data_IF_438773736612
#
_entry.id   IF_438773736612
#
_cell.length_a   1.000
_cell.length_b   1.000
_cell.length_c   1.000
_cell.angle_alpha   90.00
_cell.angle_beta   90.00
_cell.angle_gamma   90.00
#
_symmetry.space_group_name_H-M   'P 1'
#
loop_
_entity.id
_entity.type
_entity.pdbx_description
1 polymer ?
#
# COMPACT_ATOMS: atom_id res chain seq x y z
N UNK A 1 29.53 -11.20 51.63
CA UNK A 1 30.19 -9.67 52.41
C UNK A 1 31.36 -9.32 52.10
N UNK A 2 31.31 -8.05 51.26
CA UNK A 2 32.60 -7.04 50.77
C UNK A 2 31.54 -5.18 49.92
N UNK A 3 32.01 -4.26 50.84
CA UNK A 3 31.04 -3.14 50.64
C UNK A 3 32.04 -2.07 49.58
N UNK A 4 31.08 -0.93 49.11
CA UNK A 4 31.73 0.32 48.88
C UNK A 4 31.46 0.70 47.37
N UNK A 5 30.35 1.12 46.72
CA UNK A 5 30.24 2.60 46.80
C UNK A 5 30.94 3.65 45.47
N UNK A 6 30.53 4.17 45.02
CA UNK A 6 31.03 5.25 44.06
C UNK A 6 29.92 5.91 43.01
N UNK A 7 29.07 7.16 43.65
CA UNK A 7 28.66 7.89 42.92
C UNK A 7 29.29 8.75 41.85
N UNK A 8 29.12 9.14 40.67
CA UNK A 8 28.67 10.98 40.65
C UNK A 8 28.68 11.31 39.40
N UNK A 9 27.63 11.58 38.87
CA UNK A 9 27.35 13.27 37.87
C UNK A 9 28.14 13.20 36.32
N UNK A 10 27.12 13.45 35.67
CA UNK A 10 27.66 14.11 33.92
C UNK A 10 27.44 15.49 34.02
N UNK A 11 28.45 16.21 33.05
CA UNK A 11 28.25 17.66 33.17
C UNK A 11 28.48 18.05 31.57
N UNK A 12 27.32 18.87 30.93
CA UNK A 12 27.46 19.38 29.74
C UNK A 12 28.63 20.06 30.05
N UNK A 13 29.29 20.64 28.63
CA UNK A 13 30.18 21.79 28.13
C UNK A 13 30.05 22.40 27.13
N UNK A 14 29.72 23.32 26.58
CA UNK A 14 29.09 24.75 26.29
C UNK A 14 29.59 25.15 24.82
N UNK A 15 28.55 26.12 24.21
CA UNK A 15 28.51 26.94 22.95
C UNK A 15 30.54 27.63 23.18
N UNK A 16 30.72 27.78 22.26
CA UNK A 16 31.09 28.95 21.80
C UNK A 16 31.19 29.33 19.98
N UNK A 17 30.77 30.12 19.53
CA UNK A 17 30.72 31.23 17.91
C UNK A 17 31.89 31.92 18.33
N UNK A 18 32.43 32.35 17.19
CA UNK A 18 32.41 33.47 16.38
C UNK A 18 32.50 33.48 14.84
N UNK A 19 31.42 33.78 13.91
CA UNK A 19 31.33 34.64 13.00
C UNK A 19 32.55 35.41 12.02
N UNK A 20 32.18 35.49 10.51
CA UNK A 20 33.48 36.50 9.62
C UNK A 20 34.10 36.26 9.13
N UNK A 21 34.53 35.86 8.17
CA UNK A 21 35.65 36.10 7.35
C UNK A 21 35.15 36.58 5.58
N UNK A 22 34.92 37.57 5.54
CA UNK A 22 35.35 38.51 4.06
C UNK A 22 36.64 37.92 2.89
N UNK A 23 36.48 37.89 1.96
CA UNK A 23 37.09 38.10 1.13
C UNK A 23 36.33 38.41 -0.36
N UNK A 24 37.37 39.04 -1.32
CA UNK A 24 36.84 39.70 -2.64
C UNK A 24 37.10 38.84 -3.38
N UNK A 25 36.97 39.02 -4.73
CA UNK A 25 37.65 38.23 -5.65
C UNK A 25 36.67 38.42 -7.21
N UNK A 26 36.61 39.25 -7.95
CA UNK A 26 36.43 39.38 -9.24
C UNK A 26 36.11 37.99 -9.78
N UNK A 27 34.86 38.01 -10.90
CA UNK A 27 35.15 37.79 -12.61
C UNK A 27 34.30 38.08 -13.18
N UNK A 28 34.61 38.92 -14.48
CA UNK A 28 33.92 38.65 -15.82
C UNK A 28 32.88 38.75 -15.85
N UNK A 29 32.09 39.52 -16.50
CA UNK A 29 30.52 39.42 -17.42
C UNK A 29 30.84 38.01 -18.72
N UNK A 30 30.64 37.69 -19.07
CA UNK A 30 30.74 36.81 -20.34
C UNK A 30 29.34 36.23 -21.24
N UNK A 31 28.91 37.17 -22.04
CA UNK A 31 27.66 36.72 -22.72
C UNK A 31 27.14 35.78 -23.34
N UNK A 32 26.69 34.51 -22.73
CA UNK A 32 26.76 32.75 -23.04
C UNK A 32 25.21 33.11 -23.56
N UNK A 33 25.08 32.57 -24.64
CA UNK A 33 23.77 32.16 -25.55
C UNK A 33 23.15 30.73 -25.03
N UNK A 34 21.79 30.90 -24.39
CA UNK A 34 21.06 29.97 -24.13
C UNK A 34 20.65 29.34 -25.21
N UNK A 35 21.66 28.02 -25.30
CA UNK A 35 21.17 26.90 -26.18
C UNK A 35 19.87 26.20 -26.20
N UNK A 36 19.11 26.36 -26.66
CA UNK A 36 17.85 25.80 -26.60
C UNK A 36 17.92 24.02 -27.30
N UNK A 37 18.17 23.26 -26.10
CA UNK A 37 18.36 21.49 -26.08
C UNK A 37 16.77 21.43 -26.27
N UNK A 38 16.11 20.83 -27.58
CA UNK A 38 14.89 20.01 -27.40
C UNK A 38 15.00 18.91 -27.22
N UNK A 39 14.10 19.16 -25.50
CA UNK A 39 14.03 17.84 -25.13
C UNK A 39 13.22 16.73 -25.90
N UNK A 40 14.20 15.78 -26.21
CA UNK A 40 13.43 14.15 -26.75
C UNK A 40 12.56 13.87 -25.71
N UNK A 41 10.89 14.39 -25.81
CA UNK A 41 10.06 13.66 -25.76
C UNK A 41 9.96 12.42 -26.19
N UNK A 42 10.22 11.66 -25.40
CA UNK A 42 9.74 9.98 -25.82
C UNK A 42 8.36 9.68 -25.50
N UNK A 43 7.89 9.84 -26.00
CA UNK A 43 6.09 9.42 -25.80
C UNK A 43 6.24 8.04 -25.86
N UNK A 44 6.18 7.38 -24.92
CA UNK A 44 6.25 6.47 -24.57
C UNK A 44 4.46 5.95 -24.96
N UNK A 45 4.48 5.12 -26.30
CA UNK A 45 3.24 5.11 -26.59
C UNK A 45 2.35 4.00 -25.47
N UNK A 46 1.34 4.55 -24.68
CA UNK A 46 0.91 3.88 -23.93
C UNK A 46 0.17 2.15 -25.17
N UNK A 47 0.57 1.57 -24.69
CA UNK A 47 0.08 0.15 -24.99
C UNK A 47 -0.87 -0.11 -24.50
N UNK A 48 -2.29 0.52 -25.01
CA UNK A 48 -3.38 -0.39 -24.85
C UNK A 48 -3.59 -1.13 -24.37
N UNK A 49 -3.97 -2.52 -23.25
CA UNK A 49 -4.19 -3.63 -23.25
C UNK A 49 -5.48 -4.09 -24.37
N UNK A 50 -5.48 -4.76 -24.96
CA UNK A 50 -6.47 -5.27 -26.12
C UNK A 50 -7.71 -5.47 -24.80
N UNK A 51 -9.29 -5.03 -25.23
CA UNK A 51 -10.12 -5.39 -24.25
C UNK A 51 -10.38 -6.89 -24.03
N UNK A 52 -11.00 -7.76 -22.92
CA UNK A 52 -11.09 -8.60 -23.10
C UNK A 52 -12.22 -9.43 -23.54
N UNK A 53 -12.83 -10.25 -24.39
CA UNK A 53 -14.79 -10.25 -25.20
C UNK A 53 -15.02 -11.05 -24.01
N UNK A 54 -16.06 -10.99 -23.77
CA UNK A 54 -16.72 -12.43 -23.04
C UNK A 54 -16.34 -14.05 -22.52
N UNK A 55 -16.11 -14.22 -24.22
CA UNK A 55 -15.76 -15.61 -24.59
C UNK A 55 -14.59 -16.06 -23.92
N UNK A 56 -13.75 -15.03 -23.92
CA UNK A 56 -12.16 -15.21 -23.83
C UNK A 56 -12.01 -14.62 -22.15
N UNK A 57 -13.04 -14.04 -21.30
CA UNK A 57 -12.90 -14.09 -19.91
C UNK A 57 -12.92 -14.93 -19.13
N UNK A 58 -11.87 -15.10 -18.12
CA UNK A 58 -11.77 -16.20 -17.18
C UNK A 58 -12.29 -15.07 -15.70
N UNK A 59 -12.89 -16.21 -15.07
CA UNK A 59 -13.60 -15.75 -13.86
C UNK A 59 -13.23 -16.86 -12.88
N UNK A 60 -12.74 -16.62 -12.22
CA UNK A 60 -12.52 -18.01 -10.70
C UNK A 60 -13.24 -17.33 -9.59
N UNK A 61 -13.98 -18.17 -9.23
CA UNK A 61 -14.38 -18.23 -7.61
C UNK A 61 -13.75 -18.95 -6.30
N UNK A 62 -12.70 -18.45 -5.90
CA UNK A 62 -11.81 -18.98 -5.07
C UNK A 62 -12.32 -18.61 -3.34
N UNK A 63 -12.27 -19.80 -2.60
CA UNK A 63 -12.57 -19.99 -0.98
C UNK A 63 -10.96 -19.96 -0.93
N UNK A 64 -10.40 -18.77 -0.09
CA UNK A 64 -9.01 -18.78 -0.28
C UNK A 64 -8.75 -18.74 1.27
N UNK A 65 -7.74 -20.01 1.88
CA UNK A 65 -7.62 -20.47 3.09
C UNK A 65 -6.87 -19.59 4.12
N UNK A 66 -6.96 -19.72 5.50
CA UNK A 66 -6.11 -18.99 6.38
C UNK A 66 -4.39 -18.92 6.51
N UNK A 67 -3.90 -17.55 6.43
CA UNK A 67 -2.58 -17.81 6.64
C UNK A 67 -2.17 -18.12 5.10
N UNK A 68 -3.02 -17.13 4.18
CA UNK A 68 -2.42 -17.06 2.68
C UNK A 68 -2.87 -15.79 2.26
N UNK A 69 -1.51 -15.50 1.28
CA UNK A 69 -1.49 -14.21 0.83
C UNK A 69 -2.17 -13.95 -0.63
N UNK A 70 -2.85 -12.90 -0.64
CA UNK A 70 -3.42 -12.34 -1.67
C UNK A 70 -3.05 -11.73 -3.06
N UNK A 71 -1.79 -12.65 -3.15
CA UNK A 71 -1.18 -12.07 -4.37
C UNK A 71 -0.76 -13.36 -4.41
N UNK A 72 0.09 -13.26 -5.40
CA UNK A 72 1.20 -14.60 -6.13
C UNK A 72 2.30 -14.47 -6.16
N UNK A 73 2.84 -13.57 -5.52
CA UNK A 73 4.34 -13.71 -5.54
C UNK A 73 4.74 -13.37 -4.36
N UNK A 74 6.00 -13.83 -3.20
CA UNK A 74 6.30 -13.89 -1.86
C UNK A 74 7.34 -13.27 -2.11
N UNK A 75 8.35 -12.93 -0.61
CA UNK A 75 9.58 -12.63 -0.34
C UNK A 75 9.88 -13.38 0.41
N UNK A 76 9.12 -13.98 1.48
CA UNK A 76 9.43 -14.46 2.79
C UNK A 76 9.18 -15.97 3.32
N UNK A 77 8.87 -16.84 1.82
CA UNK A 77 8.43 -17.71 2.02
C UNK A 77 7.08 -18.38 2.48
N UNK A 78 5.79 -17.45 2.10
CA UNK A 78 4.78 -17.51 2.57
C UNK A 78 3.64 -18.03 1.48
N UNK A 79 2.98 -18.57 1.88
CA UNK A 79 1.73 -19.18 1.27
C UNK A 79 1.35 -18.35 -0.06
N UNK A 80 1.09 -18.38 -1.12
CA UNK A 80 0.15 -17.18 -2.03
C UNK A 80 -0.55 -18.19 -2.72
N UNK A 81 -1.66 -17.42 -3.41
CA UNK A 81 -2.59 -17.91 -4.47
C UNK A 81 -2.04 -18.66 -5.61
N UNK A 82 -0.68 -18.55 -5.66
CA UNK A 82 -0.05 -19.53 -6.93
C UNK A 82 0.07 -20.88 -6.42
N UNK A 83 0.08 -21.36 -4.58
CA UNK A 83 0.14 -22.45 -4.49
C UNK A 83 -1.82 -22.59 -4.68
N UNK A 84 -2.19 -22.22 -5.07
CA UNK A 84 -3.52 -22.99 -5.20
C UNK A 84 -4.42 -22.79 -6.97
N UNK A 85 -3.63 -21.60 -7.52
CA UNK A 85 -4.86 -20.95 -8.49
C UNK A 85 -3.51 -21.64 -9.76
N UNK A 86 -3.64 -22.89 -10.57
CA UNK A 86 -2.43 -23.45 -11.63
C UNK A 86 -3.11 -22.76 -13.01
N UNK A 87 -3.91 -21.39 -13.03
CA UNK A 87 -4.58 -20.71 -14.14
C UNK A 87 -3.24 -19.83 -14.54
N UNK A 88 -2.91 -19.24 -15.40
CA UNK A 88 -2.18 -18.13 -15.04
C UNK A 88 -3.03 -17.17 -16.37
N UNK A 89 -2.31 -15.80 -15.70
CA UNK A 89 -2.97 -14.29 -16.62
C UNK A 89 -4.34 -14.20 -15.97
N UNK A 90 -4.68 -14.53 -14.49
CA UNK A 90 -5.94 -14.29 -13.55
C UNK A 90 -4.93 -13.19 -12.59
N UNK A 91 -5.81 -12.28 -12.00
CA UNK A 91 -5.83 -11.46 -10.65
C UNK A 91 -6.90 -10.93 -9.65
N UNK A 92 -6.67 -10.89 -8.43
CA UNK A 92 -7.24 -10.80 -7.34
C UNK A 92 -8.26 -9.60 -7.81
N UNK A 93 -9.45 -9.86 -7.53
CA UNK A 93 -10.46 -8.82 -7.83
C UNK A 93 -10.44 -7.90 -6.35
N UNK A 94 -9.68 -7.57 -5.63
CA UNK A 94 -9.82 -7.19 -4.29
C UNK A 94 -8.62 -7.84 -3.57
N UNK A 95 -8.48 -8.01 -2.34
CA UNK A 95 -7.48 -7.85 -1.39
C UNK A 95 -8.74 -9.21 -0.05
N UNK A 96 -8.08 -10.20 0.76
CA UNK A 96 -8.49 -10.15 2.02
C UNK A 96 -7.49 -10.42 2.54
N UNK A 97 -7.20 -10.25 3.91
CA UNK A 97 -6.35 -10.27 4.64
C UNK A 97 -5.59 -11.54 4.83
N UNK A 98 -4.06 -11.56 5.02
CA UNK A 98 -3.37 -13.00 5.34
C UNK A 98 -4.49 -13.94 6.15
N UNK A 99 -4.86 -13.49 7.17
CA UNK A 99 -5.60 -13.98 8.67
C UNK A 99 -7.11 -14.21 7.88
N UNK A 100 -7.69 -13.38 7.09
CA UNK A 100 -9.20 -13.96 6.76
C UNK A 100 -9.03 -14.83 5.71
N UNK A 101 -10.15 -15.52 5.89
CA UNK A 101 -10.59 -16.84 4.60
C UNK A 101 -11.99 -16.59 4.06
N UNK A 102 -12.27 -17.07 3.15
CA UNK A 102 -13.43 -17.06 2.28
C UNK A 102 -13.54 -16.48 0.84
N UNK A 103 -14.50 -15.57 0.42
CA UNK A 103 -14.81 -15.77 -0.80
C UNK A 103 -13.62 -15.04 -1.57
N UNK A 104 -12.81 -15.17 -2.77
CA UNK A 104 -12.30 -14.15 -3.73
C UNK A 104 -12.58 -14.53 -4.70
N UNK A 105 -12.50 -13.68 -5.71
CA UNK A 105 -13.09 -13.43 -6.81
C UNK A 105 -11.07 -13.17 -8.46
N UNK A 106 -10.96 -13.51 -8.74
CA UNK A 106 -10.27 -13.60 -9.46
C UNK A 106 -10.38 -13.71 -11.10
N UNK A 107 -9.72 -13.04 -11.87
CA UNK A 107 -9.96 -12.70 -13.15
C UNK A 107 -8.85 -12.18 -14.28
N UNK A 108 -9.20 -12.26 -15.20
CA UNK A 108 -7.74 -11.96 -16.49
C UNK A 108 -8.53 -10.50 -16.93
N UNK A 109 -9.89 -10.14 -16.88
CA UNK A 109 -10.55 -8.60 -17.14
C UNK A 109 -10.11 -7.76 -15.97
N UNK A 110 -9.42 -6.82 -16.18
CA UNK A 110 -8.87 -5.46 -15.57
C UNK A 110 -10.32 -4.49 -16.04
N UNK A 111 -11.45 -4.63 -16.46
CA UNK A 111 -12.92 -3.84 -16.54
C UNK A 111 -13.71 -4.46 -14.99
N UNK A 112 -13.70 -5.56 -15.25
CA UNK A 112 -14.60 -6.57 -13.84
C UNK A 112 -13.76 -6.50 -13.10
N UNK A 113 -12.22 -6.09 -12.86
CA UNK A 113 -11.37 -6.05 -11.46
C UNK A 113 -11.97 -5.28 -11.08
N UNK A 114 -12.26 -3.89 -11.80
CA UNK A 114 -11.87 -2.46 -11.15
C UNK A 114 -13.81 -2.03 -11.05
N UNK A 115 -14.48 -2.92 -11.38
CA UNK A 115 -15.83 -2.78 -11.28
C UNK A 115 -16.01 -3.31 -9.91
N UNK A 116 -15.31 -4.37 -9.44
CA UNK A 116 -15.78 -5.37 -7.88
C UNK A 116 -15.00 -4.87 -7.25
N UNK A 117 -13.49 -3.87 -7.57
CA UNK A 117 -13.28 -2.90 -6.82
C UNK A 117 -13.32 -1.95 -6.08
N UNK A 118 -13.49 -0.98 -6.99
CA UNK A 118 -13.69 0.55 -6.81
C UNK A 118 -14.59 0.43 -5.93
N UNK A 119 -14.12 1.70 -5.13
CA UNK A 119 -15.19 2.47 -4.26
C UNK A 119 -16.57 3.06 -4.77
N UNK A 120 -16.53 3.32 -5.79
CA UNK A 120 -17.80 3.67 -6.59
C UNK A 120 -19.15 2.59 -6.49
N UNK A 121 -18.04 1.85 -6.81
CA UNK A 121 -18.89 0.53 -7.44
C UNK A 121 -20.53 0.18 -6.45
N UNK A 122 -20.21 0.50 -5.39
CA UNK A 122 -20.97 0.12 -4.10
C UNK A 122 -21.43 -1.42 -4.07
N UNK A 123 -20.36 -2.17 -4.85
CA UNK A 123 -20.51 -3.90 -4.53
C UNK A 123 -20.65 -4.13 -3.24
N UNK A 124 -21.82 -4.65 -2.51
CA UNK A 124 -21.52 -4.79 -1.55
C UNK A 124 -20.96 -6.93 -0.68
N UNK A 125 -20.25 -6.16 0.32
CA UNK A 125 -19.57 -7.21 0.51
C UNK A 125 -19.81 -7.95 2.26
N UNK A 126 -20.33 -9.07 2.19
CA UNK A 126 -20.61 -9.68 3.71
C UNK A 126 -20.07 -10.70 4.26
N UNK A 127 -19.29 -11.00 5.21
CA UNK A 127 -18.63 -11.11 6.05
C UNK A 127 -19.41 -11.91 7.22
N UNK A 128 -19.18 -13.09 7.42
CA UNK A 128 -18.78 -13.72 8.87
C UNK A 128 -17.77 -13.05 9.92
N UNK A 129 -18.12 -12.65 10.84
CA UNK A 129 -17.28 -12.20 11.82
C UNK A 129 -17.26 -12.80 12.95
N UNK A 130 -16.04 -13.37 14.06
CA UNK A 130 -16.16 -13.44 15.09
C UNK A 130 -15.13 -12.21 16.21
N UNK A 131 -15.72 -12.59 17.09
CA UNK A 131 -15.37 -10.81 18.08
C UNK A 131 -15.33 -11.68 19.25
N UNK A 132 -14.23 -10.81 20.10
CA UNK A 132 -14.37 -10.94 21.71
C UNK A 132 -15.67 -10.90 22.17
N UNK A 133 -16.28 -11.66 23.50
CA UNK A 133 -17.15 -11.48 23.55
C UNK A 133 -18.79 -10.83 23.21
N UNK A 134 -20.05 -10.66 24.13
CA UNK A 134 -21.00 -10.44 22.94
C UNK A 134 -21.66 -8.68 22.94
N UNK A 135 -21.38 -8.69 21.65
CA UNK A 135 -21.48 -7.38 21.00
C UNK A 135 -23.43 -7.24 22.01
N UNK A 136 -23.83 -5.78 22.78
CA UNK A 136 -25.21 -5.60 22.82
C UNK A 136 -25.70 -4.43 21.25
N UNK A 137 -26.75 -4.49 21.40
CA UNK A 137 -27.65 -4.01 20.32
C UNK A 137 -27.24 -2.41 20.39
N UNK A 138 -26.61 -2.15 21.72
CA UNK A 138 -25.82 -0.63 21.50
C UNK A 138 -24.65 -0.27 20.81
N UNK A 139 -23.91 -1.44 20.73
CA UNK A 139 -22.55 -1.38 19.99
C UNK A 139 -22.76 -1.67 18.59
N UNK A 140 -23.84 -2.37 18.69
CA UNK A 140 -23.93 -2.67 17.18
C UNK A 140 -24.90 -1.58 16.16
N UNK A 141 -25.96 -0.71 17.14
CA UNK A 141 -26.27 0.88 16.35
C UNK A 141 -24.99 1.79 16.26
N UNK A 142 -23.92 1.92 16.85
CA UNK A 142 -22.55 2.57 16.21
C UNK A 142 -22.10 1.91 15.12
N UNK A 143 -22.43 0.98 14.95
CA UNK A 143 -21.78 0.29 13.95
C UNK A 143 -22.25 0.45 12.76
N UNK A 144 -23.96 0.62 12.47
CA UNK A 144 -24.78 1.05 11.69
C UNK A 144 -24.86 2.45 11.40
N UNK A 145 -24.70 3.26 12.05
CA UNK A 145 -24.82 4.54 11.98
C UNK A 145 -23.54 5.19 11.47
N UNK A 146 -22.01 4.13 11.29
CA UNK A 146 -21.11 4.33 10.66
C UNK A 146 -20.05 4.94 12.69
N UNK A 147 -18.89 4.44 12.19
CA UNK A 147 -17.80 4.53 13.32
C UNK A 147 -16.46 5.70 12.81
N UNK A 148 -15.88 6.48 13.71
CA UNK A 148 -14.84 6.92 13.30
C UNK A 148 -13.60 6.33 13.08
N UNK A 149 -12.73 6.08 12.19
CA UNK A 149 -11.60 5.46 11.72
C UNK A 149 -10.21 6.52 11.57
N UNK A 150 -8.94 5.90 11.43
CA UNK A 150 -8.10 7.08 11.74
C UNK A 150 -7.87 7.88 10.01
N UNK A 151 -8.87 7.02 9.31
CA UNK A 151 -8.82 7.40 7.55
C UNK A 151 -10.21 8.40 7.34
N UNK A 152 -11.34 8.33 8.43
CA UNK A 152 -12.36 9.23 8.51
C UNK A 152 -13.54 8.32 8.80
N UNK A 153 -14.44 9.01 8.69
CA UNK A 153 -15.98 7.93 9.57
C UNK A 153 -16.39 6.96 7.98
N UNK A 154 -17.11 5.89 8.76
CA UNK A 154 -17.48 4.61 7.57
C UNK A 154 -18.66 4.71 7.01
#
# INVERSE_FOLDING_TARGET
>A
MSSRTGHEKGRRSNHSKPSHFKRSGKSNHSNGQAKNRPGRSTRSSKSTKPRITPEDRKVIIFNKPYDTLSQFTDGDGRKTLADYIPVKDVYAAGRLDRDSEGLMVLTNDGILQAKLTQPQSKSPKTYWVQVDGAPNEEDLEKLRKGVELKDGMT
#
